data_IF_695218453975
#
_entry.id   IF_695218453975
#
_cell.length_a   1.000
_cell.length_b   1.000
_cell.length_c   1.000
_cell.angle_alpha   90.00
_cell.angle_beta   90.00
_cell.angle_gamma   90.00
#
_symmetry.space_group_name_H-M   'P 1'
#
loop_
_entity.id
_entity.type
_entity.pdbx_description
1 polymer ?
#
# COMPACT_ATOMS: atom_id res chain seq x y z
N UNK A 1 20.67 17.82 14.59
CA UNK A 1 21.29 16.71 13.77
C UNK A 1 22.71 16.97 14.03
N UNK A 2 23.46 18.39 13.12
CA UNK A 2 25.11 18.68 12.83
C UNK A 2 25.29 18.73 13.91
N UNK A 3 24.92 19.09 15.15
CA UNK A 3 25.75 19.72 16.16
C UNK A 3 26.28 18.56 17.09
N UNK A 4 25.66 17.71 17.47
CA UNK A 4 25.71 15.95 17.85
C UNK A 4 27.03 15.33 17.46
N UNK A 5 26.98 15.39 15.80
CA UNK A 5 27.66 14.73 14.96
C UNK A 5 29.33 14.99 14.78
N UNK A 6 29.02 16.83 14.51
CA UNK A 6 30.57 17.75 15.17
C UNK A 6 30.86 17.19 16.50
N UNK A 7 30.30 17.29 17.79
CA UNK A 7 30.80 16.79 18.64
C UNK A 7 31.43 15.50 19.08
N UNK A 8 30.59 14.68 18.46
CA UNK A 8 30.90 13.02 18.43
C UNK A 8 32.48 13.41 17.78
N UNK A 9 33.03 13.60 16.54
CA UNK A 9 33.71 13.28 15.96
C UNK A 9 34.79 15.02 16.17
N UNK A 10 35.15 15.54 16.90
CA UNK A 10 35.66 16.41 17.60
C UNK A 10 36.39 15.50 18.87
N UNK A 11 35.00 14.98 19.37
CA UNK A 11 36.15 14.06 20.82
C UNK A 11 36.78 12.68 20.60
N UNK A 12 36.14 12.18 20.49
CA UNK A 12 36.78 10.77 19.00
C UNK A 12 38.26 11.04 18.83
N UNK A 13 38.70 12.60 18.21
CA UNK A 13 39.99 12.86 17.68
C UNK A 13 40.52 13.62 18.81
N UNK A 14 39.96 13.88 19.45
CA UNK A 14 40.57 14.77 20.57
C UNK A 14 41.24 13.94 21.92
N UNK A 15 43.23 14.20 21.60
CA UNK A 15 43.97 13.58 22.62
C UNK A 15 44.61 14.58 23.60
N UNK A 16 43.79 15.77 23.48
CA UNK A 16 44.65 16.24 24.94
C UNK A 16 43.90 16.17 26.38
N UNK A 17 44.65 16.36 27.38
CA UNK A 17 44.29 16.68 28.48
C UNK A 17 43.51 17.34 29.48
N UNK A 18 43.36 18.63 28.53
CA UNK A 18 42.87 19.99 28.70
C UNK A 18 41.48 19.49 29.15
N UNK A 19 40.49 18.84 28.33
CA UNK A 19 38.90 18.66 28.89
C UNK A 19 39.12 17.47 29.58
N UNK A 20 38.21 18.18 30.73
CA UNK A 20 38.23 16.97 32.41
C UNK A 20 36.49 16.28 31.54
N UNK A 21 36.61 15.07 32.31
CA UNK A 21 35.24 14.28 32.06
C UNK A 21 35.47 14.31 30.37
N UNK A 22 36.40 13.87 29.66
CA UNK A 22 36.23 13.32 28.22
C UNK A 22 35.23 12.39 28.20
N UNK A 23 35.29 11.18 28.60
CA UNK A 23 34.60 10.47 28.62
C UNK A 23 32.92 10.77 28.55
N UNK A 24 32.60 11.74 29.59
CA UNK A 24 31.17 11.69 29.82
C UNK A 24 30.80 12.93 28.95
N UNK A 25 31.21 13.89 28.30
CA UNK A 25 31.50 14.47 26.98
C UNK A 25 31.05 13.58 25.68
N UNK A 26 31.65 12.23 25.73
CA UNK A 26 31.60 11.70 24.39
C UNK A 26 30.18 10.52 24.87
N UNK A 27 30.29 10.04 25.87
CA UNK A 27 28.53 9.66 25.69
C UNK A 27 27.48 11.13 25.66
N UNK A 28 27.16 11.92 26.18
CA UNK A 28 26.53 13.06 26.05
C UNK A 28 26.43 13.48 24.88
N UNK A 29 27.28 13.35 23.45
CA UNK A 29 27.29 13.54 22.13
C UNK A 29 26.23 12.28 21.74
N UNK A 30 26.74 11.35 21.97
CA UNK A 30 25.89 9.95 21.84
C UNK A 30 24.37 9.83 21.66
N UNK A 31 24.27 10.25 22.79
CA UNK A 31 22.92 10.53 23.43
C UNK A 31 22.01 11.22 22.86
N UNK A 32 22.77 12.77 22.30
CA UNK A 32 22.15 13.85 21.77
C UNK A 32 21.92 13.33 20.21
N UNK A 33 22.57 12.33 19.86
CA UNK A 33 22.46 12.23 18.39
C UNK A 33 20.65 10.89 17.90
N UNK A 34 21.53 9.96 19.43
CA UNK A 34 19.87 9.03 19.55
C UNK A 34 18.78 9.66 19.47
N UNK A 35 19.01 10.84 20.30
CA UNK A 35 17.62 11.99 20.62
C UNK A 35 16.91 12.78 19.33
N UNK A 36 17.92 13.12 18.79
CA UNK A 36 17.39 14.41 17.65
C UNK A 36 17.38 12.41 16.49
N UNK A 37 17.20 11.63 16.45
CA UNK A 37 17.32 10.85 15.47
C UNK A 37 15.87 9.87 16.04
N UNK A 38 15.56 9.87 16.87
CA UNK A 38 14.59 9.60 17.28
C UNK A 38 13.01 10.43 17.07
N UNK A 39 13.30 11.83 17.14
CA UNK A 39 12.43 13.20 16.99
C UNK A 39 12.49 13.14 15.63
N UNK A 40 13.13 12.90 14.92
CA UNK A 40 12.98 12.93 13.33
C UNK A 40 12.45 11.54 12.58
N UNK A 41 12.50 10.63 13.05
CA UNK A 41 11.92 9.54 12.79
C UNK A 41 10.67 9.44 13.33
N UNK A 42 10.30 10.12 14.73
CA UNK A 42 8.55 10.17 14.88
C UNK A 42 7.66 11.38 14.18
N UNK A 43 8.46 11.92 14.26
CA UNK A 43 7.79 13.50 12.55
C UNK A 43 7.72 12.95 11.40
N UNK A 44 8.69 12.34 10.50
CA UNK A 44 8.22 11.25 9.73
C UNK A 44 7.38 10.53 9.47
N UNK A 45 7.44 9.43 10.69
CA UNK A 45 6.05 8.23 11.00
C UNK A 45 5.00 8.94 11.08
N UNK A 46 4.72 9.88 11.68
CA UNK A 46 3.39 10.53 12.10
C UNK A 46 2.51 11.24 11.00
N UNK A 47 3.96 12.26 9.99
CA UNK A 47 3.22 12.65 9.17
C UNK A 47 2.62 11.77 7.70
N UNK A 48 3.43 10.55 7.82
CA UNK A 48 3.07 9.85 6.83
C UNK A 48 1.78 8.80 7.31
N UNK A 49 1.38 8.58 8.21
CA UNK A 49 0.26 8.06 9.27
C UNK A 49 -0.73 9.17 8.56
N UNK A 50 -0.91 10.35 8.69
CA UNK A 50 -1.81 11.66 8.78
C UNK A 50 -2.29 11.57 7.13
N UNK A 51 -1.32 11.84 5.95
CA UNK A 51 -1.52 11.47 4.97
C UNK A 51 -2.24 10.14 4.59
N UNK A 52 -1.88 9.18 4.99
CA UNK A 52 -2.90 8.36 4.38
C UNK A 52 -4.53 8.39 5.26
N UNK A 53 -4.25 8.77 5.89
CA UNK A 53 -6.15 8.64 7.22
C UNK A 53 -6.79 9.63 5.83
N UNK A 54 -6.28 11.05 5.56
CA UNK A 54 -6.66 12.05 4.97
C UNK A 54 -6.99 11.43 3.30
N UNK A 55 -5.98 10.43 2.87
CA UNK A 55 -6.42 10.34 1.49
C UNK A 55 -7.62 9.22 1.77
N UNK A 56 -7.61 8.36 2.61
CA UNK A 56 -8.88 7.38 2.88
C UNK A 56 -10.22 8.15 2.70
N UNK A 57 -10.30 9.59 3.99
CA UNK A 57 -11.28 10.02 4.08
C UNK A 57 -11.93 10.56 3.32
N UNK A 58 -11.40 11.11 2.03
CA UNK A 58 -11.58 11.60 0.67
C UNK A 58 -12.11 10.69 -0.22
N UNK A 59 -11.76 9.58 -0.29
CA UNK A 59 -11.81 8.25 -0.81
C UNK A 59 -13.54 8.28 -0.33
N UNK A 60 -13.71 7.81 0.56
CA UNK A 60 -14.86 7.72 1.63
C UNK A 60 -16.35 8.54 0.93
N UNK A 61 -15.52 9.91 1.08
CA UNK A 61 -16.44 11.14 0.86
C UNK A 61 -16.62 11.22 -0.61
N UNK A 62 -15.80 10.48 -1.74
CA UNK A 62 -15.57 10.56 -2.83
C UNK A 62 -16.94 9.65 -3.60
N UNK A 63 -17.11 7.78 -2.71
CA UNK A 63 -17.70 6.81 -3.21
C UNK A 63 -19.50 7.56 -2.58
N UNK A 64 -19.43 7.91 -1.58
CA UNK A 64 -20.60 8.16 -0.79
C UNK A 64 -21.40 9.72 -1.53
N UNK A 65 -20.50 10.80 -1.81
CA UNK A 65 -21.05 11.35 -2.93
C UNK A 65 -21.50 10.59 -4.45
N UNK A 66 -20.84 9.79 -4.89
CA UNK A 66 -21.15 8.97 -6.17
C UNK A 66 -22.17 8.24 -5.78
N UNK A 67 -22.43 7.49 -4.43
CA UNK A 67 -23.77 7.07 -4.32
C UNK A 67 -25.03 7.94 -3.86
N UNK A 68 -24.46 8.95 -3.94
CA UNK A 68 -25.94 10.28 -3.99
C UNK A 68 -26.23 10.83 -5.34
N UNK A 69 -25.45 11.14 -6.04
CA UNK A 69 -25.49 11.72 -7.56
C UNK A 69 -25.40 11.19 -8.56
N UNK A 70 -24.46 9.83 -8.40
CA UNK A 70 -23.82 9.03 -9.82
C UNK A 70 -24.90 8.57 -10.50
N UNK A 71 -24.92 8.20 -11.67
CA UNK A 71 -25.94 7.17 -12.62
C UNK A 71 -25.82 6.11 -12.13
N UNK A 72 -26.32 5.00 -11.20
CA UNK A 72 -27.00 3.95 -10.90
C UNK A 72 -27.00 3.01 -12.37
N UNK A 73 -26.30 2.28 -11.83
CA UNK A 73 -26.54 0.93 -13.04
C UNK A 73 -26.55 -0.27 -12.63
N UNK A 74 -27.17 -0.83 -12.42
CA UNK A 74 -27.42 -2.62 -12.00
C UNK A 74 -26.53 -3.24 -13.26
N UNK A 75 -25.56 -4.41 -12.45
CA UNK A 75 -24.82 -4.95 -13.84
C UNK A 75 -24.99 -6.06 -13.68
N UNK A 76 -25.59 -7.01 -14.16
CA UNK A 76 -25.28 -8.89 -14.54
C UNK A 76 -24.60 -9.27 -15.42
N UNK A 77 -24.57 -10.56 -15.27
CA UNK A 77 -23.96 -11.63 -16.23
C UNK A 77 -24.15 -11.44 -17.95
N UNK A 78 -25.53 -10.72 -18.09
CA UNK A 78 -25.58 -10.66 -19.28
C UNK A 78 -24.77 -9.40 -20.06
N UNK A 79 -24.59 -8.11 -19.26
CA UNK A 79 -23.94 -7.09 -19.86
C UNK A 79 -22.55 -6.42 -18.98
N UNK A 80 -22.05 -7.67 -18.46
CA UNK A 80 -20.37 -7.86 -18.09
C UNK A 80 -19.53 -8.26 -18.70
N UNK A 81 -18.39 -8.10 -18.36
CA UNK A 81 -17.16 -9.03 -18.88
C UNK A 81 -16.94 -9.40 -17.51
N UNK A 82 -16.62 -10.92 -16.66
CA UNK A 82 -15.62 -11.47 -16.32
C UNK A 82 -14.11 -11.75 -16.38
N UNK A 83 -13.50 -10.74 -16.17
CA UNK A 83 -11.96 -11.18 -16.72
C UNK A 83 -11.16 -11.49 -15.85
N UNK A 84 -9.66 -12.49 -16.01
CA UNK A 84 -9.06 -12.69 -14.93
C UNK A 84 -7.54 -12.55 -15.73
N UNK A 85 -7.01 -12.29 -15.09
CA UNK A 85 -5.09 -12.35 -14.92
C UNK A 85 -4.34 -12.78 -14.01
N UNK A 86 -3.24 -13.95 -14.33
CA UNK A 86 -2.77 -14.11 -13.43
C UNK A 86 -1.28 -13.88 -13.64
N UNK A 87 -0.66 -13.57 -11.86
CA UNK A 87 0.78 -13.53 -12.83
C UNK A 87 1.55 -13.89 -11.79
N UNK A 88 2.81 -14.15 -11.44
CA UNK A 88 3.55 -14.58 -10.52
C UNK A 88 4.26 -13.60 -9.64
N UNK A 89 4.17 -13.44 -8.61
CA UNK A 89 4.69 -12.71 -7.77
C UNK A 89 5.44 -13.51 -6.72
N UNK A 90 6.69 -12.99 -6.65
CA UNK A 90 7.69 -12.99 -5.47
C UNK A 90 7.41 -12.48 -4.39
N UNK A 91 7.25 -13.31 -3.13
CA UNK A 91 7.28 -12.73 -2.08
C UNK A 91 8.43 -13.07 -1.00
N UNK A 92 9.25 -12.11 -0.72
CA UNK A 92 10.40 -12.31 0.23
C UNK A 92 9.75 -12.71 1.62
N UNK A 93 9.95 -13.48 2.14
CA UNK A 93 9.48 -14.22 3.54
C UNK A 93 10.66 -13.33 4.80
N UNK A 94 10.32 -12.57 4.64
CA UNK A 94 10.64 -11.38 5.68
C UNK A 94 10.40 -11.97 7.48
N UNK A 95 10.27 -13.24 7.40
CA UNK A 95 10.13 -13.80 8.57
C UNK A 95 12.19 -14.67 9.09
N UNK A 96 12.12 -14.41 10.24
CA UNK A 96 13.09 -14.81 10.91
C UNK A 96 13.63 -16.00 10.57
N UNK A 97 14.95 -15.97 9.35
CA UNK A 97 15.39 -17.81 9.14
C UNK A 97 15.49 -18.52 10.49
N UNK A 98 14.69 -19.89 10.13
CA UNK A 98 15.74 -20.96 11.12
C UNK A 98 16.92 -21.19 11.18
N UNK A 99 17.80 -21.17 12.05
CA UNK A 99 19.01 -22.00 11.82
C UNK A 99 19.38 -22.80 10.71
N UNK A 100 18.79 -23.70 10.48
CA UNK A 100 18.70 -24.91 8.82
C UNK A 100 18.33 -23.90 7.78
N UNK A 101 17.61 -23.01 7.84
CA UNK A 101 17.56 -21.86 6.34
C UNK A 101 19.12 -20.86 6.30
N UNK A 102 19.08 -20.13 7.80
CA UNK A 102 20.34 -19.66 7.78
C UNK A 102 21.76 -20.52 6.99
N UNK A 103 21.60 -22.18 7.44
CA UNK A 103 22.82 -22.44 6.83
C UNK A 103 22.36 -22.79 5.28
N UNK A 104 21.39 -23.50 5.39
CA UNK A 104 20.83 -23.27 3.62
C UNK A 104 20.94 -22.31 2.49
N UNK A 105 21.01 -20.79 3.34
CA UNK A 105 21.13 -19.78 2.31
C UNK A 105 22.55 -19.20 1.89
N UNK A 106 23.58 -19.84 2.77
CA UNK A 106 24.86 -19.85 2.51
C UNK A 106 25.59 -20.40 1.32
N UNK A 107 24.73 -21.73 1.07
CA UNK A 107 24.68 -22.66 -0.33
C UNK A 107 23.91 -22.42 -2.03
N UNK A 108 22.50 -21.71 -1.75
CA UNK A 108 22.01 -21.00 -2.53
C UNK A 108 21.23 -19.43 -2.19
N UNK A 109 21.75 -18.80 -2.88
CA UNK A 109 21.36 -17.20 -2.91
C UNK A 109 19.68 -17.42 -3.19
N UNK A 110 18.93 -18.72 -3.77
CA UNK A 110 17.68 -18.28 -4.25
C UNK A 110 16.46 -18.59 -3.51
N UNK A 111 16.79 -19.55 -2.45
CA UNK A 111 15.84 -19.63 -1.74
C UNK A 111 14.71 -19.37 -0.72
N UNK A 112 15.42 -17.84 -0.48
CA UNK A 112 14.09 -17.06 0.28
C UNK A 112 13.29 -16.38 -0.54
N UNK A 113 13.42 -16.54 -1.65
CA UNK A 113 12.01 -16.28 -2.62
C UNK A 113 10.90 -17.56 -3.02
N UNK A 114 9.72 -16.93 -2.71
CA UNK A 114 8.69 -18.10 -3.35
C UNK A 114 8.11 -17.45 -3.95
N UNK A 115 8.12 -17.82 -5.00
CA UNK A 115 6.68 -17.53 -6.08
C UNK A 115 5.81 -18.12 -5.90
N UNK A 116 4.49 -16.73 -5.91
CA UNK A 116 3.21 -17.79 -5.70
C UNK A 116 2.42 -16.96 -7.13
N UNK A 117 1.78 -17.96 -7.83
CA UNK A 117 1.30 -17.57 -8.71
C UNK A 117 -0.29 -16.56 -8.00
N UNK A 118 -0.60 -15.37 -8.23
CA UNK A 118 -1.13 -14.62 -7.53
C UNK A 118 -2.36 -14.38 -9.02
N UNK A 119 -4.03 -15.22 -8.74
CA UNK A 119 -4.96 -14.74 -9.79
C UNK A 119 -5.50 -13.80 -9.40
N UNK A 120 -5.59 -12.51 -10.23
CA UNK A 120 -6.94 -11.45 -9.65
C UNK A 120 -8.11 -11.81 -10.89
N UNK A 121 -9.33 -11.36 -10.53
CA UNK A 121 -10.38 -11.22 -11.31
C UNK A 121 -11.17 -10.19 -11.39
N UNK A 122 -11.80 -9.30 -12.05
CA UNK A 122 -12.15 -8.21 -12.33
C UNK A 122 -13.49 -8.25 -13.10
N UNK A 123 -14.23 -7.26 -13.32
CA UNK A 123 -15.32 -6.76 -14.25
C UNK A 123 -14.98 -5.56 -14.82
N UNK A 124 -15.44 -5.94 -16.21
CA UNK A 124 -14.97 -4.98 -17.49
C UNK A 124 -16.92 -4.68 -17.99
N UNK A 125 -17.29 -3.31 -17.69
CA UNK A 125 -18.50 -3.19 -18.72
C UNK A 125 -17.96 -1.87 -19.38
N UNK A 126 -19.16 -1.85 -20.70
CA UNK A 126 -18.83 -0.80 -21.52
C UNK A 126 -20.43 -0.22 -22.01
N UNK A 127 -19.95 1.40 -21.90
CA UNK A 127 -20.86 2.45 -22.08
C UNK A 127 -20.70 3.29 -22.65
N UNK A 128 -21.83 4.09 -23.57
CA UNK A 128 -21.56 4.79 -24.44
C UNK A 128 -22.27 5.99 -23.78
N UNK A 129 -21.60 6.97 -23.55
CA UNK A 129 -21.56 8.35 -22.87
C UNK A 129 -21.48 9.59 -23.62
N UNK A 130 -22.41 10.46 -24.09
CA UNK A 130 -22.13 11.81 -25.38
C UNK A 130 -21.12 11.01 -26.22
N UNK A 131 -21.56 10.04 -26.92
CA UNK A 131 -21.33 9.34 -28.32
C UNK A 131 -19.95 8.80 -28.07
N UNK A 132 -19.27 8.49 -27.12
CA UNK A 132 -17.71 8.15 -26.55
C UNK A 132 -18.32 6.77 -25.87
N UNK A 133 -17.25 5.91 -26.08
CA UNK A 133 -17.67 4.27 -25.69
C UNK A 133 -16.44 4.34 -24.00
N UNK A 134 -16.79 4.30 -23.04
CA UNK A 134 -16.37 4.09 -21.83
C UNK A 134 -16.77 3.00 -21.69
N UNK A 135 -15.15 2.90 -20.91
CA UNK A 135 -15.00 1.69 -20.43
C UNK A 135 -14.59 1.64 -18.77
N UNK A 136 -15.44 0.48 -18.09
CA UNK A 136 -15.27 0.51 -16.80
C UNK A 136 -14.95 -0.91 -16.38
N UNK A 137 -13.62 -0.58 -15.28
CA UNK A 137 -12.79 -1.60 -14.97
C UNK A 137 -12.96 -1.71 -13.29
N UNK A 138 -13.85 -2.89 -13.02
CA UNK A 138 -13.87 -2.61 -11.40
C UNK A 138 -12.13 -3.29 -10.45
N UNK A 139 -12.45 -2.45 -9.97
CA UNK A 139 -11.02 -3.20 -8.86
C UNK A 139 -10.58 -4.76 -8.97
N UNK A 140 -9.72 -5.07 -8.68
CA UNK A 140 -9.38 -6.47 -8.67
C UNK A 140 -9.53 -7.36 -7.15
N UNK A 141 -10.19 -8.24 -7.68
CA UNK A 141 -10.59 -8.80 -6.23
C UNK A 141 -9.63 -10.73 -6.41
N UNK A 142 -9.37 -11.18 -5.54
CA UNK A 142 -8.75 -12.62 -5.17
C UNK A 142 -9.74 -13.19 -5.69
N UNK A 143 -10.73 -13.69 -5.80
CA UNK A 143 -12.06 -14.87 -6.20
C UNK A 143 -11.92 -15.09 -7.21
N UNK A 144 -11.92 -16.26 -7.31
CA UNK A 144 -11.90 -17.06 -9.23
C UNK A 144 -13.21 -16.49 -9.85
N UNK A 145 -12.85 -16.74 -11.14
CA UNK A 145 -13.98 -16.27 -12.49
C UNK A 145 -15.33 -16.51 -11.48
N UNK A 146 -15.25 -18.02 -11.25
CA UNK A 146 -16.49 -18.76 -11.36
C UNK A 146 -17.53 -18.27 -9.93
N UNK A 147 -16.35 -18.41 -9.19
CA UNK A 147 -16.94 -17.46 -7.78
C UNK A 147 -17.84 -16.23 -7.93
N UNK A 148 -16.90 -15.48 -9.04
CA UNK A 148 -17.35 -14.03 -8.71
C UNK A 148 -18.78 -14.21 -9.60
N UNK A 149 -19.06 -14.84 -11.07
CA UNK A 149 -19.57 -14.70 -11.60
C UNK A 149 -21.19 -15.59 -10.75
N UNK A 150 -21.21 -16.06 -9.83
CA UNK A 150 -22.05 -16.76 -8.86
C UNK A 150 -22.43 -15.97 -8.02
N UNK A 151 -22.08 -14.86 -7.34
CA UNK A 151 -21.84 -13.91 -6.40
C UNK A 151 -22.92 -13.17 -7.40
N UNK A 152 -22.19 -12.80 -8.76
CA UNK A 152 -23.37 -11.58 -9.58
C UNK A 152 -24.58 -12.35 -9.67
N UNK A 153 -24.82 -13.28 -10.10
CA UNK A 153 -26.49 -13.80 -10.10
C UNK A 153 -26.84 -14.35 -8.63
N UNK A 154 -26.55 -14.76 -7.77
CA UNK A 154 -27.46 -15.09 -6.71
C UNK A 154 -27.39 -13.82 -5.56
N UNK A 155 -26.32 -12.60 -5.78
CA UNK A 155 -26.56 -11.32 -5.21
C UNK A 155 -27.25 -10.70 -5.96
N UNK A 156 -28.52 -9.67 -5.35
CA UNK A 156 -29.22 -8.37 -6.12
C UNK A 156 -28.51 -7.94 -7.50
N UNK A 157 -27.22 -8.00 -7.97
CA UNK A 157 -26.71 -7.34 -8.68
C UNK A 157 -25.35 -6.65 -8.12
N UNK A 158 -24.69 -6.30 -9.03
CA UNK A 158 -23.93 -5.66 -8.71
C UNK A 158 -23.61 -4.36 -9.37
N UNK A 159 -23.71 -2.99 -8.48
CA UNK A 159 -23.80 -1.62 -8.45
C UNK A 159 -22.44 -1.13 -8.90
N UNK A 160 -23.24 -0.38 -10.69
CA UNK A 160 -21.96 0.55 -10.92
C UNK A 160 -22.40 2.24 -10.38
N UNK A 161 -21.91 2.63 -10.21
CA UNK A 161 -21.88 4.50 -9.51
C UNK A 161 -21.35 5.52 -11.15
N UNK A 162 -21.54 6.18 -11.67
CA UNK A 162 -21.09 6.93 -12.39
C UNK A 162 -20.75 8.47 -12.85
N UNK A 163 -20.11 9.06 -12.20
CA UNK A 163 -20.59 10.65 -12.30
C UNK A 163 -20.99 11.05 -13.35
N UNK A 164 -22.22 11.72 -13.91
CA UNK A 164 -22.70 12.37 -15.68
C UNK A 164 -22.18 13.27 -15.80
N UNK A 165 -21.15 14.15 -14.68
CA UNK A 165 -20.15 14.99 -15.53
C UNK A 165 -18.77 14.70 -15.77
N UNK A 166 -18.22 13.30 -15.16
CA UNK A 166 -17.13 13.09 -15.51
C UNK A 166 -17.32 11.84 -15.45
N UNK A 167 -17.83 10.90 -16.36
CA UNK A 167 -17.61 9.58 -16.57
C UNK A 167 -16.28 8.24 -16.48
N UNK A 168 -15.17 9.03 -16.06
CA UNK A 168 -13.94 8.82 -15.60
C UNK A 168 -13.49 8.27 -14.12
N UNK A 169 -14.66 9.05 -13.56
CA UNK A 169 -14.73 9.05 -12.45
C UNK A 169 -16.09 7.99 -11.56
N UNK A 170 -16.27 6.73 -11.49
CA UNK A 170 -17.17 6.16 -11.04
C UNK A 170 -16.81 5.09 -10.13
N UNK A 171 -17.24 4.13 -9.40
CA UNK A 171 -17.02 3.14 -8.32
C UNK A 171 -18.07 1.95 -8.34
N UNK A 172 -17.38 0.96 -8.33
CA UNK A 172 -17.93 -0.42 -8.42
C UNK A 172 -18.30 -0.94 -6.91
N UNK A 173 -19.83 -1.00 -6.56
CA UNK A 173 -20.07 -1.84 -5.22
C UNK A 173 -20.67 -2.77 -5.35
N UNK A 174 -20.00 -3.92 -4.57
CA UNK A 174 -20.11 -5.33 -4.59
C UNK A 174 -20.90 -5.59 -3.64
N UNK A 175 -21.33 -5.16 -2.75
CA UNK A 175 -22.44 -5.25 -1.74
C UNK A 175 -22.27 -5.74 -0.47
N UNK A 176 -21.04 -6.09 -0.19
CA UNK A 176 -20.44 -6.82 0.91
C UNK A 176 -19.50 -5.50 2.00
#
# INVERSE_FOLDING_TARGET
MSVGLFAFLFFLKYNGTAIQLKELWFVLSILTIIAGGYILAKHKFHKLLIQSSDSNNNRLAEIERLKRIGDKIKLTLDNVEVKSRSYQQEIINNGFPTRIEMLDSLYDNNRNHKTELVQQTYIVYYKKYNDEMYKFVSHATSQNVDTLKMHIENQKGIELYIDPKNPTNYYFDFGY
#
